data_IF_331008951144
#
_entry.id   IF_331008951144
#
_cell.length_a   1.000
_cell.length_b   1.000
_cell.length_c   1.000
_cell.angle_alpha   90.00
_cell.angle_beta   90.00
_cell.angle_gamma   90.00
#
_symmetry.space_group_name_H-M   'P 1'
#
loop_
_entity.id
_entity.type
_entity.pdbx_description
1 polymer ?
#
# COMPACT_ATOMS: atom_id res chain seq x y z
N UNK A 1 -8.77 -21.08 3.43
CA UNK A 1 -10.27 -20.55 4.44
C UNK A 1 -8.71 -19.75 6.19
N UNK A 2 -8.70 -19.04 5.57
CA UNK A 2 -7.86 -17.73 6.53
C UNK A 2 -7.75 -18.18 7.59
N UNK A 3 -6.46 -17.65 8.60
CA UNK A 3 -5.79 -18.31 9.84
C UNK A 3 -7.07 -17.48 10.83
N UNK A 4 -7.69 -18.60 10.82
CA UNK A 4 -8.76 -18.31 11.99
C UNK A 4 -8.81 -19.88 12.97
N UNK A 5 -8.85 -18.87 14.62
CA UNK A 5 -8.33 -19.81 15.67
C UNK A 5 -9.51 -20.69 15.75
N UNK A 6 -10.25 -21.05 15.04
CA UNK A 6 -11.58 -22.04 14.84
C UNK A 6 -11.48 -23.47 14.73
N UNK A 7 -11.62 -24.21 15.88
CA UNK A 7 -11.28 -25.72 15.98
C UNK A 7 -12.01 -26.24 15.18
N UNK A 8 -11.81 -26.87 13.71
CA UNK A 8 -12.50 -27.23 12.85
C UNK A 8 -12.85 -28.70 13.47
N UNK A 9 -12.53 -29.65 13.81
CA UNK A 9 -12.58 -30.82 14.59
C UNK A 9 -13.36 -30.91 15.91
N UNK A 10 -13.12 -30.11 16.21
CA UNK A 10 -14.27 -29.85 17.85
C UNK A 10 -16.04 -29.44 16.96
N UNK A 11 -15.98 -28.32 15.60
CA UNK A 11 -16.76 -27.80 15.21
C UNK A 11 -18.13 -29.15 14.02
N UNK A 12 -16.94 -29.95 13.26
CA UNK A 12 -17.58 -30.68 12.57
C UNK A 12 -18.21 -31.96 13.66
N UNK A 13 -17.82 -32.35 15.33
CA UNK A 13 -18.36 -33.18 15.73
C UNK A 13 -19.17 -32.27 16.14
N UNK A 14 -19.47 -31.48 16.58
CA UNK A 14 -20.63 -30.64 17.82
C UNK A 14 -21.88 -30.67 16.92
N UNK A 15 -21.56 -30.01 15.33
CA UNK A 15 -22.57 -29.43 14.43
C UNK A 15 -22.93 -30.26 13.55
N UNK A 16 -22.24 -30.97 13.06
CA UNK A 16 -22.32 -32.23 11.64
C UNK A 16 -23.23 -32.15 11.40
N UNK A 17 -24.37 -31.87 10.34
CA UNK A 17 -25.42 -31.90 9.91
C UNK A 17 -26.34 -31.16 10.67
N UNK A 18 -26.18 -30.66 11.43
CA UNK A 18 -27.17 -29.48 12.08
C UNK A 18 -27.38 -28.19 11.92
N UNK A 19 -26.48 -27.69 10.91
CA UNK A 19 -26.18 -26.35 10.76
C UNK A 19 -27.22 -26.16 9.38
N UNK A 20 -27.62 -25.48 9.55
CA UNK A 20 -28.89 -24.37 8.62
C UNK A 20 -28.06 -23.22 7.47
N UNK A 21 -27.42 -22.40 8.28
CA UNK A 21 -26.81 -21.22 7.71
C UNK A 21 -25.25 -20.83 8.31
N UNK A 22 -24.86 -20.17 7.52
CA UNK A 22 -22.99 -19.83 8.29
C UNK A 22 -23.07 -18.64 7.22
N UNK A 23 -22.40 -17.73 8.52
CA UNK A 23 -22.44 -16.06 8.39
C UNK A 23 -20.98 -16.03 8.60
N UNK A 24 -19.77 -15.61 7.88
CA UNK A 24 -18.86 -15.08 8.30
C UNK A 24 -18.42 -13.56 8.52
N UNK A 25 -17.94 -12.91 9.48
CA UNK A 25 -16.71 -11.21 10.11
C UNK A 25 -15.57 -11.72 9.67
N UNK A 26 -15.01 -11.00 9.61
CA UNK A 26 -13.45 -10.58 9.01
C UNK A 26 -13.13 -11.29 10.25
N UNK A 27 -13.01 -11.74 11.36
CA UNK A 27 -12.57 -12.66 12.47
C UNK A 27 -13.43 -13.61 13.32
N UNK A 28 -14.29 -14.05 12.72
CA UNK A 28 -15.56 -14.95 13.65
C UNK A 28 -16.20 -15.12 12.22
N UNK A 29 -16.94 -16.73 12.82
CA UNK A 29 -17.73 -17.90 12.02
C UNK A 29 -18.96 -17.47 12.74
N UNK A 30 -20.20 -17.12 12.60
CA UNK A 30 -21.37 -17.34 13.55
C UNK A 30 -22.28 -18.56 12.54
N UNK A 31 -22.88 -19.40 13.40
CA UNK A 31 -23.76 -20.16 12.92
C UNK A 31 -25.40 -20.37 12.98
N UNK A 32 -25.94 -20.72 12.49
CA UNK A 32 -27.38 -21.12 12.38
C UNK A 32 -27.63 -22.56 12.64
N UNK A 33 -28.49 -23.29 13.43
CA UNK A 33 -29.18 -24.64 13.52
C UNK A 33 -30.25 -24.35 13.22
N UNK A 34 -30.08 -26.12 13.06
CA UNK A 34 -31.45 -26.06 12.18
C UNK A 34 -33.37 -25.72 13.07
N UNK A 35 -32.71 -26.01 14.47
CA UNK A 35 -33.75 -25.52 15.58
C UNK A 35 -33.67 -24.02 15.70
N UNK A 36 -33.28 -23.30 14.81
CA UNK A 36 -33.44 -21.52 15.04
C UNK A 36 -32.18 -21.31 16.57
N UNK A 37 -31.20 -22.05 16.76
CA UNK A 37 -30.61 -21.42 17.44
C UNK A 37 -29.35 -20.33 17.02
N UNK A 38 -28.57 -19.65 17.51
CA UNK A 38 -27.67 -18.61 16.89
C UNK A 38 -26.20 -19.37 17.63
N UNK A 39 -25.39 -19.96 17.05
CA UNK A 39 -24.14 -20.11 17.64
C UNK A 39 -23.17 -19.71 17.08
N UNK A 40 -21.42 -19.38 18.10
CA UNK A 40 -20.48 -19.04 18.04
C UNK A 40 -19.16 -19.86 17.71
N UNK A 41 -18.93 -19.16 16.66
CA UNK A 41 -17.36 -20.38 16.35
C UNK A 41 -16.09 -19.60 16.09
N UNK A 42 -15.45 -19.16 17.08
CA UNK A 42 -14.20 -17.92 16.84
C UNK A 42 -13.49 -18.00 17.93
N UNK A 43 -12.60 -16.56 18.15
CA UNK A 43 -12.29 -16.42 19.19
C UNK A 43 -13.21 -15.47 19.77
N UNK A 44 -12.41 -15.63 21.60
CA UNK A 44 -13.35 -14.91 22.14
C UNK A 44 -12.98 -13.62 22.39
N UNK A 45 -12.01 -13.35 21.45
CA UNK A 45 -11.75 -11.54 21.66
C UNK A 45 -12.35 -10.83 20.04
N UNK A 46 -13.27 -12.03 19.60
CA UNK A 46 -14.32 -10.82 18.51
C UNK A 46 -15.25 -10.02 19.15
N UNK A 47 -15.34 -8.66 18.53
CA UNK A 47 -16.57 -8.20 18.75
C UNK A 47 -18.07 -9.01 18.90
N UNK A 48 -17.82 -9.65 18.10
CA UNK A 48 -19.13 -10.72 17.94
C UNK A 48 -19.50 -11.93 18.92
N UNK A 49 -18.11 -12.25 19.45
CA UNK A 49 -18.44 -13.28 20.58
C UNK A 49 -19.44 -13.27 21.58
N UNK A 50 -20.16 -12.25 22.06
CA UNK A 50 -21.24 -12.23 22.59
C UNK A 50 -22.42 -12.28 22.07
N UNK A 51 -23.14 -13.32 22.05
CA UNK A 51 -24.24 -13.29 21.49
C UNK A 51 -25.40 -12.59 22.55
N UNK A 52 -26.54 -11.75 22.10
CA UNK A 52 -27.23 -11.18 22.73
C UNK A 52 -28.16 -12.43 23.12
N UNK A 53 -28.76 -12.08 24.39
CA UNK A 53 -29.68 -13.44 24.77
C UNK A 53 -30.91 -13.35 24.30
N UNK A 54 -31.24 -12.51 23.52
CA UNK A 54 -32.80 -11.86 22.52
C UNK A 54 -32.89 -13.27 21.27
N UNK A 55 -31.09 -13.57 20.84
CA UNK A 55 -31.01 -14.10 19.78
C UNK A 55 -30.50 -15.57 20.30
N UNK A 56 -29.86 -16.12 21.59
CA UNK A 56 -29.01 -17.31 22.16
C UNK A 56 -30.59 -18.28 22.32
N UNK A 57 -31.73 -17.89 22.84
CA UNK A 57 -32.26 -18.88 23.10
C UNK A 57 -33.71 -19.14 21.74
N UNK A 58 -32.82 -19.32 21.04
CA UNK A 58 -33.65 -19.37 19.61
C UNK A 58 -34.56 -18.90 18.95
N UNK A 59 -35.83 -19.24 18.30
CA UNK A 59 -36.79 -18.67 17.46
C UNK A 59 -35.70 -17.30 16.04
N UNK A 60 -34.40 -17.76 15.51
CA UNK A 60 -34.01 -16.90 14.45
C UNK A 60 -34.41 -17.94 13.47
N UNK A 61 -34.86 -17.14 12.57
CA UNK A 61 -35.32 -17.52 10.89
C UNK A 61 -33.41 -17.74 9.69
N UNK A 62 -32.91 -16.16 10.52
CA UNK A 62 -31.70 -16.15 9.02
C UNK A 62 -31.03 -15.31 9.93
N UNK A 63 -29.83 -15.33 9.34
CA UNK A 63 -28.74 -14.74 9.80
C UNK A 63 -27.79 -14.09 8.80
N UNK A 64 -26.88 -12.84 9.18
CA UNK A 64 -25.99 -12.50 8.45
C UNK A 64 -24.83 -11.66 9.15
N UNK A 65 -23.82 -11.66 8.50
CA UNK A 65 -22.39 -10.78 9.04
C UNK A 65 -21.75 -10.03 8.27
N UNK A 66 -21.59 -9.06 8.60
CA UNK A 66 -20.75 -7.58 7.87
C UNK A 66 -19.35 -8.04 8.87
N UNK A 67 -18.60 -7.12 8.06
CA UNK A 67 -17.05 -6.65 8.32
C UNK A 67 -16.80 -7.17 10.09
N UNK A 68 -17.29 -6.82 10.66
CA UNK A 68 -17.00 -6.49 12.42
C UNK A 68 -18.36 -6.50 13.23
N UNK A 69 -19.67 -7.07 12.26
CA UNK A 69 -21.13 -6.97 13.08
C UNK A 69 -21.92 -8.13 12.93
N UNK A 70 -22.57 -9.06 13.63
CA UNK A 70 -23.46 -10.14 13.24
C UNK A 70 -24.81 -9.02 13.34
N UNK A 71 -25.92 -9.86 12.35
CA UNK A 71 -27.44 -9.91 12.36
C UNK A 71 -27.74 -11.14 12.29
N UNK A 72 -29.20 -11.23 13.50
CA UNK A 72 -30.52 -12.38 13.76
C UNK A 72 -31.61 -12.00 13.12
N UNK A 73 -32.66 -12.67 12.27
CA UNK A 73 -33.64 -12.15 11.80
C UNK A 73 -34.59 -12.56 12.71
N UNK A 74 -35.06 -12.33 13.44
CA UNK A 74 -36.39 -13.64 14.42
C UNK A 74 -37.57 -13.89 13.09
N UNK A 75 -37.94 -14.84 13.81
CA UNK A 75 -40.00 -15.28 13.63
C UNK A 75 -40.49 -14.38 13.42
N UNK A 76 -40.17 -13.27 14.30
CA UNK A 76 -41.18 -12.07 14.76
C UNK A 76 -41.35 -11.23 13.41
N UNK A 77 -40.10 -10.97 12.79
CA UNK A 77 -39.58 -10.37 11.59
C UNK A 77 -38.70 -9.05 12.18
N UNK A 78 -38.46 -9.06 14.00
CA UNK A 78 -37.09 -8.41 14.06
C UNK A 78 -36.11 -8.97 13.78
N UNK A 79 -35.17 -7.63 13.76
CA UNK A 79 -33.85 -7.76 13.15
C UNK A 79 -32.88 -7.09 14.43
N UNK A 80 -32.03 -7.96 15.08
CA UNK A 80 -30.75 -7.61 16.30
C UNK A 80 -29.27 -7.99 15.65
N UNK A 81 -29.08 -6.87 16.23
CA UNK A 81 -27.61 -7.03 15.02
C UNK A 81 -26.73 -6.35 16.16
N UNK A 82 -25.58 -7.07 16.29
CA UNK A 82 -24.66 -6.76 17.48
C UNK A 82 -23.08 -6.80 17.09
N UNK A 83 -22.00 -6.77 17.97
CA UNK A 83 -20.98 -6.11 17.59
C UNK A 83 -19.96 -4.97 17.39
N UNK A 84 -19.24 -4.65 16.40
CA UNK A 84 -18.62 -3.31 16.59
C UNK A 84 -19.67 -2.08 15.63
N UNK A 85 -20.90 -1.48 16.38
CA UNK A 85 -21.85 -0.47 15.50
C UNK A 85 -21.41 0.63 15.01
N UNK A 86 -19.91 0.59 14.90
CA UNK A 86 -19.69 2.30 14.78
C UNK A 86 -20.17 2.79 13.15
N UNK A 87 -20.82 1.87 12.24
CA UNK A 87 -21.36 2.51 11.01
C UNK A 87 -22.40 2.99 10.74
N UNK A 88 -23.71 2.56 12.19
CA UNK A 88 -24.55 2.79 11.97
C UNK A 88 -25.66 0.91 11.72
N UNK A 89 -24.93 -0.08 11.90
CA UNK A 89 -25.43 -1.25 11.47
C UNK A 89 -26.24 -1.95 12.15
N UNK A 90 -27.10 -0.99 13.29
CA UNK A 90 -28.16 -1.18 14.38
C UNK A 90 -28.93 -0.91 14.07
N UNK A 91 -28.73 0.52 13.04
CA UNK A 91 -30.09 1.32 12.76
C UNK A 91 -31.07 0.53 11.58
N UNK A 92 -31.51 -0.19 11.60
CA UNK A 92 -32.76 -1.01 10.88
C UNK A 92 -33.56 -0.30 10.49
N UNK A 93 -33.82 0.22 9.34
CA UNK A 93 -35.38 0.56 8.75
C UNK A 93 -36.30 0.15 9.58
N UNK A 94 -37.34 1.20 9.96
CA UNK A 94 -38.96 0.99 10.02
C UNK A 94 -39.59 0.70 8.81
N UNK A 95 -39.99 -0.48 8.46
CA UNK A 95 -40.76 -1.66 7.33
C UNK A 95 -42.40 -1.68 7.63
N UNK A 96 -43.05 -0.99 6.30
CA UNK A 96 -44.30 -1.76 6.30
C UNK A 96 -44.55 -3.59 6.19
N UNK A 97 -43.65 -4.21 5.42
CA UNK A 97 -43.97 -5.29 5.38
C UNK A 97 -42.71 -6.15 6.27
N UNK A 98 -42.51 -7.46 6.44
CA UNK A 98 -41.53 -8.26 7.32
C UNK A 98 -40.57 -8.50 6.34
N UNK A 99 -39.47 -8.46 7.11
CA UNK A 99 -38.29 -9.07 6.35
C UNK A 99 -38.09 -10.53 6.47
N UNK A 100 -37.85 -10.98 4.77
CA UNK A 100 -37.60 -12.53 4.96
C UNK A 100 -36.54 -13.11 4.70
N UNK A 101 -35.58 -12.14 4.54
CA UNK A 101 -33.83 -12.53 4.43
C UNK A 101 -33.36 -11.46 4.79
N UNK A 102 -31.78 -11.63 5.02
CA UNK A 102 -30.73 -10.94 5.45
C UNK A 102 -29.35 -11.56 4.92
N UNK A 103 -28.89 -10.18 4.16
CA UNK A 103 -27.41 -10.39 3.95
C UNK A 103 -26.54 -9.08 4.34
N UNK A 104 -24.90 -9.48 4.66
CA UNK A 104 -24.39 -8.88 5.19
C UNK A 104 -23.04 -8.24 3.96
N UNK A 105 -23.03 -7.08 3.62
CA UNK A 105 -21.59 -6.70 3.49
C UNK A 105 -20.42 -6.21 4.22
N UNK A 106 -20.04 -5.34 3.75
CA UNK A 106 -18.04 -5.23 4.87
C UNK A 106 -18.72 -3.86 6.00
N UNK A 107 -19.41 -3.23 5.86
CA UNK A 107 -20.41 -2.29 6.74
C UNK A 107 -21.46 -2.07 6.81
N UNK A 108 -22.45 -2.80 5.79
CA UNK A 108 -23.61 -2.45 5.64
C UNK A 108 -24.75 -4.03 5.52
N UNK A 109 -25.65 -3.65 5.68
CA UNK A 109 -27.17 -5.06 5.83
C UNK A 109 -27.91 -4.53 4.51
N UNK A 110 -28.30 -5.47 4.10
CA UNK A 110 -29.39 -5.71 3.12
C UNK A 110 -30.54 -6.71 3.25
N UNK A 111 -31.80 -6.37 3.10
CA UNK A 111 -32.96 -7.13 3.28
C UNK A 111 -33.97 -7.25 2.59
N UNK A 112 -34.53 -8.41 2.38
CA UNK A 112 -35.84 -8.63 1.20
C UNK A 112 -37.08 -8.61 1.79
N UNK A 113 -38.05 -7.84 1.39
CA UNK A 113 -38.99 -7.45 2.39
C UNK A 113 -40.53 -8.84 1.94
N UNK A 114 -41.35 -9.08 2.51
CA UNK A 114 -41.87 -9.64 2.18
C UNK A 114 -43.12 -9.62 0.73
N UNK A 115 -43.13 -8.32 0.76
CA UNK A 115 -44.00 -7.39 -0.34
C UNK A 115 -42.51 -7.48 -1.45
N UNK A 116 -41.73 -8.26 -1.26
CA UNK A 116 -40.81 -8.04 -2.84
C UNK A 116 -39.77 -7.06 -2.69
N UNK A 117 -39.82 -5.97 -2.14
CA UNK A 117 -38.75 -4.90 -1.86
C UNK A 117 -37.35 -5.05 -1.53
N UNK A 118 -36.84 -4.36 -1.14
CA UNK A 118 -35.02 -4.29 -0.89
C UNK A 118 -34.97 -3.38 -0.03
N UNK A 119 -34.38 -3.27 1.37
CA UNK A 119 -33.88 -2.06 1.84
C UNK A 119 -32.60 -2.60 1.89
N UNK A 120 -31.63 -1.00 2.39
CA UNK A 120 -30.51 -1.43 3.14
C UNK A 120 -29.96 -0.47 4.34
N UNK A 121 -28.99 -0.69 5.26
CA UNK A 121 -29.00 0.62 6.06
C UNK A 121 -27.47 -0.01 6.45
N UNK A 122 -26.86 0.69 7.22
CA UNK A 122 -25.25 1.10 7.87
C UNK A 122 -24.35 1.55 6.61
N UNK A 123 -23.05 1.44 6.65
CA UNK A 123 -22.69 2.69 6.25
C UNK A 123 -22.75 2.94 4.69
N UNK A 124 -23.03 4.14 3.94
CA UNK A 124 -23.26 4.19 2.94
C UNK A 124 -22.48 5.16 2.33
N UNK A 125 -21.34 5.31 2.16
CA UNK A 125 -20.00 6.32 1.20
C UNK A 125 -20.34 5.78 -0.23
N UNK A 126 -20.86 5.24 -0.36
CA UNK A 126 -21.05 4.13 -1.85
C UNK A 126 -21.80 4.49 -2.72
N UNK A 127 -22.82 4.38 -1.53
CA UNK A 127 -24.56 4.52 -2.26
C UNK A 127 -24.93 3.04 -1.94
N UNK A 128 -24.36 1.91 -0.81
CA UNK A 128 -24.10 0.65 -0.70
C UNK A 128 -25.54 0.59 0.55
N UNK A 129 -25.95 1.35 0.78
CA UNK A 129 -27.19 1.67 1.35
C UNK A 129 -28.25 2.08 0.81
N UNK A 130 -28.12 2.86 -0.39
CA UNK A 130 -29.07 3.71 -1.00
C UNK A 130 -29.76 2.04 -2.17
N UNK A 131 -30.92 1.16 -1.31
CA UNK A 131 -31.46 0.07 -1.89
C UNK A 131 -32.60 0.80 -3.11
N UNK A 132 -32.42 -0.03 -4.15
CA UNK A 132 -33.42 0.74 -5.26
C UNK A 132 -34.84 0.64 -4.82
N UNK A 133 -35.96 1.34 -5.70
CA UNK A 133 -37.32 1.11 -5.56
C UNK A 133 -37.64 0.04 -6.52
N UNK A 134 -37.01 -1.29 -6.24
CA UNK A 134 -37.49 -2.62 -7.29
C UNK A 134 -38.47 -3.20 -6.14
N UNK A 135 -39.78 -3.99 -7.20
CA UNK A 135 -39.81 -4.78 -6.34
C UNK A 135 -40.00 -5.97 -7.56
N UNK A 136 -40.51 -7.25 -6.55
CA UNK A 136 -40.88 -8.75 -7.09
C UNK A 136 -38.81 -9.32 -6.95
N UNK A 137 -38.48 -8.75 -5.92
CA UNK A 137 -36.93 -9.05 -5.70
C UNK A 137 -37.20 -10.58 -5.12
N UNK A 138 -36.26 -11.83 -5.45
CA UNK A 138 -36.10 -12.91 -5.10
C UNK A 138 -35.09 -12.84 -4.09
N UNK A 139 -34.39 -12.42 -4.50
CA UNK A 139 -32.60 -12.61 -3.64
C UNK A 139 -31.91 -11.25 -3.84
N UNK A 140 -31.38 -10.91 -2.64
CA UNK A 140 -30.27 -9.85 -2.85
C UNK A 140 -28.76 -10.67 -2.45
N UNK A 141 -27.78 -10.40 -3.06
CA UNK A 141 -26.32 -10.99 -2.71
C UNK A 141 -25.68 -9.38 -2.49
N UNK A 142 -24.92 -9.48 -0.95
CA UNK A 142 -24.03 -8.16 -1.05
C UNK A 142 -22.82 -8.71 -0.89
N UNK A 143 -21.88 -7.85 -1.66
CA UNK A 143 -20.70 -7.91 -1.03
C UNK A 143 -20.09 -6.86 -1.17
N UNK A 144 -18.42 -6.53 -1.20
CA UNK A 144 -17.92 -5.47 0.06
C UNK A 144 -19.01 -4.10 0.12
N UNK A 145 -19.24 -3.75 -1.19
CA UNK A 145 -19.85 -2.08 -1.19
C UNK A 145 -20.18 -2.35 -2.54
N UNK A 146 -20.85 -3.24 -2.92
CA UNK A 146 -21.80 -3.52 -3.81
C UNK A 146 -22.59 -4.89 -3.55
N UNK A 147 -24.34 -4.41 -4.30
CA UNK A 147 -25.31 -5.57 -4.28
C UNK A 147 -25.81 -5.74 -4.91
N UNK A 148 -26.11 -7.12 -5.79
CA UNK A 148 -26.88 -7.59 -6.89
C UNK A 148 -28.37 -8.09 -6.16
N UNK A 149 -29.37 -7.61 -6.83
CA UNK A 149 -30.58 -7.45 -6.66
C UNK A 149 -30.88 -8.71 -7.93
N UNK A 150 -31.60 -9.48 -7.31
CA UNK A 150 -32.20 -10.47 -8.32
C UNK A 150 -33.43 -10.54 -8.48
N UNK A 151 -34.52 -10.64 -9.43
CA UNK A 151 -35.93 -10.25 -9.52
C UNK A 151 -36.59 -11.71 -10.00
N UNK A 152 -37.95 -12.18 -10.01
CA UNK A 152 -38.93 -13.26 -10.36
C UNK A 152 -38.09 -13.38 -11.78
N UNK A 153 -38.06 -12.55 -12.74
CA UNK A 153 -37.93 -12.53 -13.74
C UNK A 153 -36.79 -13.00 -14.67
N UNK A 154 -35.36 -12.70 -13.64
CA UNK A 154 -34.21 -13.16 -13.55
C UNK A 154 -33.47 -11.74 -14.16
N UNK A 155 -34.01 -10.88 -13.85
CA UNK A 155 -33.35 -9.29 -13.99
C UNK A 155 -32.27 -9.24 -13.20
N UNK A 156 -31.01 -9.17 -12.89
CA UNK A 156 -29.91 -8.63 -11.75
C UNK A 156 -30.04 -7.11 -12.44
N UNK A 157 -30.06 -6.44 -10.94
CA UNK A 157 -29.90 -5.29 -11.07
C UNK A 157 -28.54 -4.91 -9.68
N UNK A 158 -28.22 -3.37 -10.17
CA UNK A 158 -27.06 -3.25 -9.06
C UNK A 158 -27.02 -1.87 -8.21
N UNK A 159 -26.50 -1.81 -6.86
CA UNK A 159 -26.57 -0.87 -5.74
C UNK A 159 -25.29 -0.75 -5.27
N UNK A 160 -24.75 0.62 -5.07
CA UNK A 160 -23.88 0.77 -4.17
C UNK A 160 -22.54 1.17 -5.14
N UNK A 161 -21.39 0.48 -4.69
CA UNK A 161 -20.29 1.03 -5.49
C UNK A 161 -20.48 0.16 -7.28
N UNK A 162 -20.62 1.37 -7.78
CA UNK A 162 -20.26 1.04 -9.66
C UNK A 162 -19.41 -0.05 -9.92
N UNK A 163 -18.49 0.25 -9.05
CA UNK A 163 -17.12 -0.81 -9.46
C UNK A 163 -15.26 0.56 -9.26
N UNK A 164 -14.91 -0.26 -9.36
CA UNK A 164 -13.08 0.88 -9.24
C UNK A 164 -13.03 0.92 -10.41
N UNK A 165 -12.54 1.93 -10.61
CA UNK A 165 -12.26 2.79 -12.39
C UNK A 165 -10.99 1.91 -12.97
N UNK A 166 -9.78 1.70 -12.38
CA UNK A 166 -8.81 0.23 -12.73
C UNK A 166 -8.93 -0.72 -11.74
N UNK A 167 -10.31 -1.47 -11.28
CA UNK A 167 -10.73 -2.59 -10.82
C UNK A 167 -9.85 -2.59 -9.70
N UNK A 168 -9.71 -4.11 -9.15
CA UNK A 168 -9.18 -4.17 -7.99
C UNK A 168 -8.17 -5.28 -7.71
N UNK A 169 -7.44 -5.01 -6.37
CA UNK A 169 -6.12 -6.42 -6.18
C UNK A 169 -7.05 -7.46 -6.18
N UNK A 170 -5.95 -8.47 -5.52
CA UNK A 170 -6.76 -9.82 -4.83
C UNK A 170 -7.12 -9.42 -3.77
N UNK A 171 -7.00 -8.69 -2.66
CA UNK A 171 -8.37 -8.73 -1.57
C UNK A 171 -9.15 -7.63 -1.55
N UNK A 172 -9.42 -7.04 -3.11
CA UNK A 172 -10.56 -6.58 -3.40
C UNK A 172 -10.58 -5.13 -3.19
N UNK A 173 -9.15 -4.58 -2.68
CA UNK A 173 -9.02 -3.04 -2.72
C UNK A 173 -8.43 -2.18 -3.86
N UNK A 174 -9.17 -1.07 -4.38
CA UNK A 174 -9.17 -0.15 -5.26
C UNK A 174 -7.82 0.28 -5.95
N UNK A 175 -7.95 0.16 -6.75
CA UNK A 175 -6.22 -0.03 -7.34
C UNK A 175 -6.01 1.43 -7.75
N UNK A 176 -6.54 2.07 -8.46
CA UNK A 176 -6.69 3.38 -8.22
C UNK A 176 -5.65 4.54 -6.94
N UNK A 177 -7.13 4.01 -5.40
CA UNK A 177 -6.34 4.53 -4.63
C UNK A 177 -4.75 4.05 -4.01
N UNK A 178 -4.68 2.60 -4.50
CA UNK A 178 -3.49 2.14 -4.16
C UNK A 178 -2.08 2.50 -5.18
N UNK A 179 -2.33 2.62 -6.26
CA UNK A 179 -1.45 3.03 -7.24
C UNK A 179 -1.07 4.77 -6.73
N UNK A 180 -1.77 5.79 -6.36
CA UNK A 180 -1.68 7.00 -5.74
C UNK A 180 -0.53 7.03 -4.40
N UNK A 181 -1.02 6.00 -3.40
CA UNK A 181 -0.63 5.92 -2.39
C UNK A 181 0.50 5.19 -2.36
N UNK A 182 0.80 4.23 -3.42
CA UNK A 182 1.96 3.62 -3.78
C UNK A 182 3.34 4.28 -4.30
N UNK A 183 2.72 5.36 -5.21
CA UNK A 183 3.38 6.10 -5.78
C UNK A 183 4.07 7.13 -4.92
N UNK A 184 3.27 8.13 -4.22
CA UNK A 184 3.64 8.87 -3.13
C UNK A 184 5.02 7.91 -1.80
N UNK A 185 4.64 6.76 -1.63
CA UNK A 185 5.30 5.90 -1.17
C UNK A 185 6.96 5.92 -1.72
N UNK A 186 6.67 5.16 -2.95
CA UNK A 186 8.20 5.07 -4.29
C UNK A 186 8.51 6.53 -4.00
N UNK A 187 8.10 7.41 -4.16
CA UNK A 187 8.89 8.78 -4.82
C UNK A 187 9.48 9.43 -3.25
N UNK A 188 8.60 9.19 -2.45
CA UNK A 188 9.65 9.42 -1.06
C UNK A 188 10.64 8.50 -0.78
N UNK A 189 10.63 7.41 -0.82
CA UNK A 189 11.92 6.36 -0.35
C UNK A 189 12.83 6.72 -1.65
N UNK A 190 13.14 7.35 -2.70
CA UNK A 190 13.65 7.63 -3.72
C UNK A 190 14.00 8.85 -3.57
N UNK A 191 13.11 9.93 -3.16
CA UNK A 191 13.94 11.39 -2.32
C UNK A 191 14.87 11.13 -1.17
N UNK A 192 14.14 10.34 -0.10
CA UNK A 192 15.22 10.21 1.00
C UNK A 192 16.51 9.78 0.38
N UNK A 193 16.64 9.00 0.10
CA UNK A 193 17.95 7.96 -0.65
C UNK A 193 18.36 8.79 -1.70
N UNK A 194 18.22 9.36 -2.17
CA UNK A 194 18.95 10.59 -2.75
C UNK A 194 19.58 11.20 -2.01
N UNK A 195 18.82 12.49 -1.03
CA UNK A 195 19.16 13.13 0.07
C UNK A 195 20.25 13.06 0.94
N UNK A 196 20.07 11.41 1.09
CA UNK A 196 21.31 10.51 1.66
C UNK A 196 22.55 10.40 0.95
N UNK A 197 22.33 10.05 -0.05
CA UNK A 197 23.42 9.65 -1.22
C UNK A 197 24.14 11.04 -1.77
N UNK A 198 23.38 12.17 -1.96
CA UNK A 198 23.83 13.67 -1.53
C UNK A 198 24.33 13.71 -0.89
N UNK A 199 24.12 13.93 0.46
CA UNK A 199 24.95 14.17 1.87
C UNK A 199 26.61 13.17 1.51
N UNK A 200 26.67 12.48 1.68
CA UNK A 200 27.72 11.63 1.80
C UNK A 200 28.72 11.60 0.19
N UNK A 201 27.91 11.76 -0.72
CA UNK A 201 28.48 12.01 -2.17
C UNK A 201 29.46 13.20 -1.95
N UNK A 202 28.72 14.39 -1.58
CA UNK A 202 29.52 15.53 -1.40
C UNK A 202 30.55 16.10 -0.25
N UNK A 203 30.63 15.47 0.74
CA UNK A 203 31.22 15.44 1.80
C UNK A 203 32.67 14.62 1.65
N UNK A 204 32.36 13.34 1.09
CA UNK A 204 33.76 12.30 0.61
C UNK A 204 33.98 12.99 -0.58
N UNK A 205 33.28 13.39 -1.81
CA UNK A 205 33.50 13.77 -3.06
C UNK A 205 34.70 15.06 -2.96
N UNK A 206 33.98 15.81 -1.96
CA UNK A 206 34.58 17.25 -1.65
C UNK A 206 35.87 17.29 -0.65
N UNK A 207 35.66 16.62 -0.11
CA UNK A 207 36.97 16.23 0.62
C UNK A 207 38.06 15.66 0.19
N UNK A 208 38.25 14.44 -0.40
CA UNK A 208 38.64 13.72 -1.33
C UNK A 208 39.27 14.61 -2.78
N UNK A 209 38.67 15.40 -3.40
CA UNK A 209 38.66 16.31 -4.38
C UNK A 209 39.98 17.49 -3.68
N UNK A 210 39.52 17.80 -2.80
CA UNK A 210 40.38 19.48 -2.17
C UNK A 210 41.43 18.31 -1.84
N UNK A 211 41.49 18.15 -1.14
CA UNK A 211 43.18 17.70 0.24
C UNK A 211 44.14 16.69 -0.55
N UNK A 212 43.40 15.83 -1.89
CA UNK A 212 44.27 14.89 -2.52
C UNK A 212 45.33 14.39 -1.91
N UNK A 213 46.54 13.22 -2.53
CA UNK A 213 47.21 12.61 -1.60
C UNK A 213 47.01 11.21 -1.26
N UNK A 214 47.13 11.38 -0.03
CA UNK A 214 46.96 9.72 1.03
C UNK A 214 45.92 10.13 1.49
N UNK A 215 45.19 11.49 1.58
CA UNK A 215 43.20 11.43 1.67
C UNK A 215 42.24 11.04 0.73
N UNK A 216 42.64 11.42 -0.47
CA UNK A 216 42.00 11.05 -1.72
C UNK A 216 42.46 9.33 -1.98
N UNK A 217 43.63 8.86 -2.09
CA UNK A 217 44.18 7.81 -1.85
C UNK A 217 42.91 6.62 -0.81
N UNK A 218 42.54 7.03 0.18
CA UNK A 218 41.95 6.42 0.95
C UNK A 218 40.22 6.57 0.95
N UNK A 219 39.96 7.28 0.33
CA UNK A 219 38.42 7.64 0.20
C UNK A 219 38.17 7.12 -0.80
N UNK A 220 39.34 7.22 -2.17
CA UNK A 220 38.79 5.81 -3.28
C UNK A 220 38.99 4.74 -3.19
N UNK A 221 39.48 4.32 -1.98
CA UNK A 221 39.80 3.18 -1.54
C UNK A 221 38.45 2.70 -1.30
N UNK A 222 38.34 3.33 -0.50
CA UNK A 222 36.43 3.35 0.54
C UNK A 222 35.35 3.07 -0.94
N UNK A 223 35.53 4.34 -1.26
CA UNK A 223 34.69 4.70 -2.82
C UNK A 223 34.53 3.01 -3.47
N UNK A 224 35.63 2.66 -3.74
CA UNK A 224 35.93 1.34 -4.74
C UNK A 224 35.05 -0.19 -4.15
N UNK A 225 35.67 -0.22 -2.61
CA UNK A 225 34.81 -1.10 -2.13
C UNK A 225 33.27 -0.88 -1.84
N UNK A 226 32.50 0.38 -1.27
CA UNK A 226 31.56 -0.18 -1.86
C UNK A 226 30.39 -0.16 -2.88
N UNK A 227 31.48 0.52 -3.92
CA UNK A 227 30.85 0.40 -5.58
C UNK A 227 31.40 -1.23 -5.94
N UNK A 228 32.06 -1.94 -5.61
CA UNK A 228 32.31 -3.49 -5.21
C UNK A 228 31.31 -4.22 -5.21
N UNK A 229 30.37 -4.20 -3.78
CA UNK A 229 29.36 -4.47 -3.13
C UNK A 229 27.92 -4.53 -4.48
N UNK A 230 27.73 -5.66 -4.74
CA UNK A 230 26.51 -6.12 -6.10
C UNK A 230 25.20 -5.71 -5.09
N UNK A 231 24.63 -4.49 -5.48
CA UNK A 231 23.65 -4.17 -4.98
C UNK A 231 22.60 -4.47 -4.30
N UNK A 232 22.37 -5.13 -5.11
CA UNK A 232 20.42 -5.87 -5.03
C UNK A 232 20.92 -7.43 -3.70
N UNK A 233 21.83 -7.78 -4.48
CA UNK A 233 22.32 -9.43 -3.11
C UNK A 233 22.30 -8.71 -1.86
N UNK A 234 22.89 -7.78 -1.37
CA UNK A 234 23.49 -7.16 -0.70
C UNK A 234 22.10 -6.54 0.28
N UNK A 235 21.32 -5.74 -0.21
CA UNK A 235 20.50 -5.06 0.02
C UNK A 235 18.42 -6.24 0.15
N UNK A 236 18.97 -7.21 -0.41
CA UNK A 236 18.03 -8.16 -0.21
C UNK A 236 18.79 -9.42 1.02
N UNK A 237 19.35 -9.41 1.48
CA UNK A 237 20.35 -10.12 2.62
C UNK A 237 20.06 -8.97 3.75
N UNK A 238 20.38 -7.85 3.91
CA UNK A 238 20.18 -6.83 4.94
C UNK A 238 18.50 -6.80 5.13
N UNK A 239 17.86 -7.04 4.03
CA UNK A 239 16.75 -6.40 4.36
C UNK A 239 15.76 -8.21 4.96
N UNK A 240 16.37 -9.35 5.01
CA UNK A 240 15.81 -10.61 4.99
C UNK A 240 16.17 -10.60 7.05
N UNK A 241 17.14 -10.20 7.52
CA UNK A 241 18.13 -10.32 8.50
C UNK A 241 17.40 -9.61 9.68
N UNK A 242 17.16 -7.98 9.25
CA UNK A 242 16.32 -7.03 9.74
C UNK A 242 15.09 -6.99 9.92
N UNK A 243 14.50 -7.41 8.83
CA UNK A 243 12.94 -6.94 8.51
C UNK A 243 12.27 -7.81 9.44
N UNK A 244 12.55 -8.70 10.11
CA UNK A 244 11.71 -9.44 10.69
C UNK A 244 11.10 -9.24 12.25
N UNK A 245 12.64 -8.58 12.47
CA UNK A 245 12.70 -7.77 13.63
C UNK A 245 12.45 -6.42 14.06
N UNK A 246 11.79 -5.74 13.48
CA UNK A 246 12.09 -4.10 13.25
C UNK A 246 10.22 -3.90 13.03
N UNK A 247 9.83 -2.98 13.86
CA UNK A 247 8.25 -2.42 13.06
C UNK A 247 8.25 -2.04 11.98
N UNK A 248 7.07 -2.02 11.25
CA UNK A 248 6.94 -1.56 9.65
C UNK A 248 7.40 -0.05 9.20
N UNK A 249 7.03 0.74 10.41
CA UNK A 249 8.08 2.52 10.27
C UNK A 249 9.43 2.21 9.65
N UNK A 250 10.12 1.65 10.84
CA UNK A 250 11.60 1.34 11.00
C UNK A 250 12.06 0.31 9.88
N UNK A 251 11.40 -0.58 9.35
CA UNK A 251 12.03 -1.56 8.33
C UNK A 251 11.87 -0.26 7.20
N UNK A 252 10.76 0.17 6.68
CA UNK A 252 10.90 1.30 5.14
C UNK A 252 12.00 2.38 5.09
N UNK A 253 12.13 3.12 6.41
CA UNK A 253 13.31 3.74 6.58
C UNK A 253 14.61 2.87 6.83
N UNK A 254 14.43 2.01 7.47
CA UNK A 254 16.42 1.31 7.32
C UNK A 254 16.09 0.79 5.24
N UNK A 255 15.24 0.51 4.87
CA UNK A 255 15.42 0.22 3.16
C UNK A 255 15.83 1.46 2.57
N UNK A 256 15.11 3.09 2.92
CA UNK A 256 15.76 4.06 2.62
C UNK A 256 17.18 4.47 2.66
N UNK A 257 17.81 4.20 3.99
CA UNK A 257 19.79 4.64 4.24
C UNK A 257 19.99 3.52 3.46
N UNK A 258 19.33 2.31 3.63
CA UNK A 258 20.40 1.14 2.60
C UNK A 258 20.09 1.85 1.20
N UNK A 259 19.29 1.77 0.49
CA UNK A 259 19.67 2.62 -1.09
C UNK A 259 20.43 4.08 -0.67
N UNK A 260 20.52 5.20 0.09
CA UNK A 260 21.23 6.31 0.14
C UNK A 260 22.37 5.74 0.66
N UNK A 261 22.89 4.96 1.27
CA UNK A 261 23.89 4.25 2.18
C UNK A 261 25.07 3.66 1.17
N UNK A 262 24.16 2.89 0.10
CA UNK A 262 24.99 2.37 -1.51
C UNK A 262 24.96 3.02 -2.49
N UNK A 263 24.19 4.48 -2.28
CA UNK A 263 23.96 4.98 -3.98
C UNK A 263 25.00 6.01 -4.31
N UNK A 264 25.81 6.25 -3.16
CA UNK A 264 26.84 7.68 -3.12
C UNK A 264 27.78 8.22 -3.70
N UNK A 265 28.16 6.56 -4.25
CA UNK A 265 29.77 5.83 -5.15
C UNK A 265 29.64 6.96 -6.26
N UNK A 266 28.50 7.06 -6.88
CA UNK A 266 28.62 7.61 -8.38
C UNK A 266 29.27 9.14 -8.19
N UNK A 267 28.00 9.96 -7.07
CA UNK A 267 28.04 11.20 -7.10
C UNK A 267 29.65 11.44 -6.53
N UNK A 268 29.99 10.68 -5.57
CA UNK A 268 31.11 10.68 -4.70
C UNK A 268 32.44 10.88 -5.67
N UNK A 269 32.76 10.32 -7.01
CA UNK A 269 33.64 10.39 -8.10
C UNK A 269 33.56 11.65 -8.84
N UNK A 270 31.90 12.11 -9.15
CA UNK A 270 31.47 13.19 -9.90
C UNK A 270 31.78 14.25 -9.16
N UNK A 271 31.91 14.50 -7.96
CA UNK A 271 32.06 15.95 -6.94
C UNK A 271 33.50 15.80 -6.79
N UNK A 272 34.33 14.93 -6.87
CA UNK A 272 35.86 14.72 -6.47
C UNK A 272 36.36 15.07 -7.73
N UNK A 273 35.80 15.18 -9.19
CA UNK A 273 36.47 15.85 -10.59
C UNK A 273 36.38 17.30 -10.58
N UNK A 274 35.18 17.37 -10.23
CA UNK A 274 34.72 18.64 -10.30
C UNK A 274 35.46 19.98 -9.40
N UNK A 275 35.91 19.25 -7.97
CA UNK A 275 36.44 19.94 -7.14
C UNK A 275 37.98 19.69 -7.23
N UNK A 276 38.30 18.70 -8.06
CA UNK A 276 39.60 18.91 -8.60
C UNK A 276 40.19 19.76 -9.64
N UNK A 277 39.10 20.22 -10.53
CA UNK A 277 39.01 21.33 -11.13
C UNK A 277 39.34 22.87 -10.89
N UNK A 278 38.26 23.13 -9.72
CA UNK A 278 38.13 23.93 -9.17
C UNK A 278 39.05 24.76 -7.52
N UNK A 279 39.74 23.59 -7.61
CA UNK A 279 40.52 23.66 -6.68
C UNK A 279 42.07 24.72 -7.09
N UNK A 280 42.12 24.54 -7.83
CA UNK A 280 43.46 25.51 -8.94
C UNK A 280 43.23 26.74 -9.22
N UNK A 281 41.96 27.28 -9.71
CA UNK A 281 41.06 28.40 -9.11
C UNK A 281 41.47 29.92 -8.84
N UNK A 282 41.76 30.90 -9.30
CA UNK A 282 42.36 31.97 -8.50
C UNK A 282 42.18 32.50 -7.47
N UNK A 283 40.33 32.14 -7.13
CA UNK A 283 39.46 32.60 -5.54
C UNK A 283 39.73 31.54 -4.92
N UNK A 284 40.18 30.45 -4.95
CA UNK A 284 40.73 29.15 -4.30
C UNK A 284 41.94 29.82 -3.39
N UNK A 285 43.15 30.55 -4.52
CA UNK A 285 44.44 30.81 -3.73
C UNK A 285 43.82 32.01 -3.00
N UNK A 286 43.51 32.95 -3.73
CA UNK A 286 42.78 34.28 -2.79
C UNK A 286 42.20 33.74 -1.60
N UNK A 287 41.40 32.90 -1.48
CA UNK A 287 40.98 32.35 0.28
C UNK A 287 41.86 31.56 1.20
N UNK A 288 42.69 31.10 0.66
CA UNK A 288 43.92 30.59 1.06
C UNK A 288 45.23 31.59 1.55
N UNK A 289 45.11 32.52 1.12
CA UNK A 289 46.23 33.72 1.41
C UNK A 289 45.51 34.73 2.25
N UNK A 290 43.89 34.79 2.37
CA UNK A 290 43.26 34.95 2.93
C UNK A 290 43.28 34.58 4.53
N UNK A 291 44.04 33.25 4.88
CA UNK A 291 44.04 32.13 5.96
C UNK A 291 42.49 31.36 6.26
N UNK A 292 41.62 31.52 5.11
CA UNK A 292 40.75 30.85 5.35
C UNK A 292 40.49 29.35 5.57
N UNK A 293 39.77 28.66 6.43
CA UNK A 293 39.76 27.13 6.80
C UNK A 293 39.81 26.52 5.83
N UNK A 294 40.56 25.86 5.54
CA UNK A 294 40.33 24.33 4.30
C UNK A 294 39.30 24.25 4.02
N UNK A 295 38.45 23.23 5.34
CA UNK A 295 37.17 22.78 5.22
C UNK A 295 35.91 24.04 4.67
N UNK A 296 36.32 25.14 5.24
CA UNK A 296 35.38 26.32 4.69
C UNK A 296 35.66 26.76 3.17
N UNK A 297 36.75 26.87 2.81
CA UNK A 297 37.07 26.53 1.20
C UNK A 297 36.21 25.79 0.71
N UNK A 298 36.16 24.19 0.94
CA UNK A 298 35.46 23.40 0.32
C UNK A 298 34.21 24.08 0.53
N UNK A 299 33.46 23.59 1.14
CA UNK A 299 32.07 23.80 1.57
C UNK A 299 31.76 24.46 1.50
N UNK A 300 31.79 26.49 1.54
CA UNK A 300 31.25 27.35 1.26
C UNK A 300 31.86 28.45 -0.22
N UNK A 301 32.79 27.54 -0.42
CA UNK A 301 33.51 28.47 -2.40
C UNK A 301 33.06 27.54 -3.13
N UNK A 302 33.75 26.75 -3.26
CA UNK A 302 33.80 25.21 -3.93
C UNK A 302 33.02 24.44 -3.96
N UNK A 303 31.73 23.83 -3.20
CA UNK A 303 30.88 22.80 -3.83
C UNK A 303 29.56 24.09 -4.02
N UNK A 304 29.67 25.55 -3.51
CA UNK A 304 28.71 25.96 -4.52
C UNK A 304 28.57 26.41 -6.14
N UNK A 305 29.73 26.37 -6.73
CA UNK A 305 29.95 26.50 -8.03
C UNK A 305 29.45 25.25 -8.76
N UNK A 306 29.99 24.28 -8.07
CA UNK A 306 29.43 22.84 -8.80
C UNK A 306 28.09 22.15 -8.07
N UNK A 307 27.48 22.83 -7.46
CA UNK A 307 26.23 22.95 -6.95
C UNK A 307 24.83 22.19 -8.21
N UNK A 308 25.05 23.00 -9.28
CA UNK A 308 24.50 23.03 -10.79
C UNK A 308 24.54 21.30 -11.00
N UNK A 309 26.10 21.07 -11.42
CA UNK A 309 26.44 19.66 -11.40
C UNK A 309 25.80 18.33 -10.96
N UNK A 310 26.02 19.00 -9.26
CA UNK A 310 24.99 17.90 -8.14
C UNK A 310 23.77 17.60 -8.18
N UNK A 311 22.89 19.01 -8.38
CA UNK A 311 21.44 19.16 -8.70
C UNK A 311 20.95 18.08 -10.01
N UNK A 312 21.76 18.29 -11.26
CA UNK A 312 21.44 17.33 -12.16
C UNK A 312 21.54 16.60 -11.72
N UNK A 313 22.73 15.27 -11.24
CA UNK A 313 23.00 14.15 -10.81
C UNK A 313 22.10 13.34 -10.11
N UNK A 314 22.02 14.53 -8.41
CA UNK A 314 21.00 14.19 -7.91
C UNK A 314 19.55 13.95 -8.43
N UNK A 315 18.99 14.44 -9.46
CA UNK A 315 17.61 14.01 -9.95
C UNK A 315 17.53 12.84 -11.34
N UNK A 316 18.62 12.48 -11.77
CA UNK A 316 18.87 11.55 -12.60
C UNK A 316 18.77 10.16 -11.59
N UNK A 317 19.40 10.39 -10.73
CA UNK A 317 19.93 9.59 -9.06
C UNK A 317 18.55 9.10 -8.63
N UNK A 318 17.73 10.21 -8.58
CA UNK A 318 16.28 9.74 -7.99
C UNK A 318 15.13 9.04 -8.62
N UNK A 319 15.48 9.04 -10.41
CA UNK A 319 14.60 7.73 -11.22
C UNK A 319 15.77 6.76 -10.86
N UNK A 320 16.74 6.21 -11.02
CA UNK A 320 17.53 5.16 -10.75
C UNK A 320 17.18 4.52 -9.09
N UNK A 321 17.01 5.30 -8.02
CA UNK A 321 16.91 5.13 -7.02
C UNK A 321 15.40 4.10 -6.64
N UNK A 322 14.33 5.10 -7.75
CA UNK A 322 13.02 4.54 -7.38
C UNK A 322 12.77 3.21 -8.02
N UNK A 323 13.37 3.12 -9.25
CA UNK A 323 13.47 1.94 -9.85
C UNK A 323 14.00 0.88 -8.61
N UNK A 324 15.03 0.71 -8.24
CA UNK A 324 16.05 0.29 -7.32
C UNK A 324 15.30 -0.12 -5.90
N UNK A 325 14.07 0.69 -5.80
CA UNK A 325 13.43 0.16 -4.96
C UNK A 325 12.30 -0.63 -5.01
N UNK A 326 11.89 -0.30 -6.34
CA UNK A 326 10.52 -1.13 -6.67
C UNK A 326 11.60 -2.38 -7.10
N UNK A 327 12.68 -2.29 -7.83
CA UNK A 327 12.61 -3.83 -8.16
C UNK A 327 13.19 -4.86 -6.69
N UNK A 328 13.49 -3.70 -5.58
CA UNK A 328 13.62 -4.55 -3.98
C UNK A 328 12.30 -5.25 -3.87
N UNK A 329 11.41 -4.48 -3.75
CA UNK A 329 9.97 -4.72 -3.26
C UNK A 329 9.17 -5.24 -4.41
N UNK A 330 9.43 -5.54 -5.75
CA UNK A 330 8.97 -6.79 -6.42
C UNK A 330 9.65 -7.76 -6.50
N UNK A 331 10.40 -8.00 -5.82
CA UNK A 331 11.22 -9.55 -5.90
C UNK A 331 11.07 -10.15 -3.73
N UNK A 332 9.94 -8.89 -3.33
CA UNK A 332 9.23 -9.43 -2.06
C UNK A 332 10.35 -8.79 -0.83
N UNK A 333 11.07 -8.09 -1.02
CA UNK A 333 12.49 -7.69 0.18
C UNK A 333 11.68 -6.11 0.15
N UNK A 334 11.32 -5.47 -0.47
CA UNK A 334 11.16 -4.14 -0.07
C UNK A 334 9.95 -4.28 1.00
N UNK A 335 8.97 -2.95 0.48
CA UNK A 335 8.28 -2.64 1.66
C UNK A 335 6.90 -3.52 1.77
N UNK A 336 6.79 -4.32 2.69
CA UNK A 336 5.46 -5.18 2.95
C UNK A 336 4.22 -4.88 3.04
N UNK A 337 3.42 -5.30 2.80
CA UNK A 337 1.88 -5.79 2.34
C UNK A 337 1.44 -4.51 4.41
N UNK A 338 0.55 -4.25 4.46
CA UNK A 338 -0.54 -3.75 3.33
C UNK A 338 -0.50 -2.05 2.66
N UNK A 339 0.99 -1.77 2.91
CA UNK A 339 1.35 -0.43 2.34
C UNK A 339 2.07 -0.53 1.46
N UNK A 340 0.62 -0.06 0.05
CA UNK A 340 1.44 0.19 -1.29
C UNK A 340 2.44 0.91 -1.89
N UNK A 341 3.45 0.06 -2.34
CA UNK A 341 4.77 0.59 -3.71
C UNK A 341 4.14 0.25 -4.86
N UNK A 342 4.73 1.12 -5.79
CA UNK A 342 4.80 0.64 -7.24
C UNK A 342 5.39 -1.02 -7.56
N UNK A 343 6.35 -1.14 -6.59
CA UNK A 343 7.54 -2.32 -6.69
C UNK A 343 6.65 -3.22 -6.10
N UNK A 344 5.93 -3.31 -4.80
CA UNK A 344 5.33 -4.30 -4.10
C UNK A 344 3.71 -4.90 -4.87
N UNK A 345 3.02 -3.53 -5.73
CA UNK A 345 1.80 -4.18 -6.37
C UNK A 345 2.17 -4.96 -7.99
N UNK A 346 3.42 -5.05 -8.03
CA UNK A 346 3.99 -5.24 -9.41
C UNK A 346 4.88 -6.90 -9.08
N UNK A 347 4.80 -6.76 -7.76
CA UNK A 347 5.42 -8.62 -7.24
C UNK A 347 3.86 -9.62 -7.55
N UNK A 348 3.05 -9.15 -7.70
CA UNK A 348 1.83 -10.31 -8.52
C UNK A 348 1.66 -10.59 -9.78
N UNK A 349 2.78 -9.90 -10.55
CA UNK A 349 3.09 -10.20 -11.85
C UNK A 349 3.95 -11.67 -12.00
N UNK A 350 4.75 -12.11 -11.14
CA UNK A 350 5.14 -13.27 -10.55
C UNK A 350 4.62 -14.59 -11.23
N UNK A 351 3.42 -14.74 -10.93
CA UNK A 351 2.23 -15.42 -11.81
C UNK A 351 1.73 -15.35 -12.28
N UNK A 352 1.80 -16.10 -13.79
CA UNK A 352 1.25 -16.60 -14.54
C UNK A 352 -0.32 -16.21 -14.96
N UNK A 353 -1.21 -16.58 -13.98
CA UNK A 353 -2.40 -16.27 -13.97
C UNK A 353 -3.10 -15.22 -13.77
N UNK A 354 -2.04 -14.42 -12.86
CA UNK A 354 -2.48 -12.90 -13.16
C UNK A 354 -1.78 -12.05 -14.26
N UNK A 355 -0.48 -12.61 -14.84
CA UNK A 355 -0.36 -11.67 -16.04
C UNK A 355 -1.59 -11.90 -17.18
N UNK A 356 -1.84 -13.11 -17.23
CA UNK A 356 -3.02 -13.60 -17.83
C UNK A 356 -4.78 -13.07 -18.16
N UNK A 357 -5.01 -13.35 -16.60
CA UNK A 357 -6.17 -13.19 -15.94
C UNK A 357 -6.35 -11.62 -15.18
N UNK A 358 -5.24 -11.25 -14.91
CA UNK A 358 -5.24 -10.05 -14.21
C UNK A 358 -4.97 -8.73 -14.54
N UNK A 359 -4.74 -8.72 -15.76
CA UNK A 359 -3.81 -7.79 -16.73
C UNK A 359 -3.69 -6.66 -15.67
N UNK A 360 -4.68 -5.40 -15.77
CA UNK A 360 -5.02 -4.42 -14.63
C UNK A 360 -4.41 -4.18 -13.54
N UNK A 361 -3.50 -5.26 -12.87
CA UNK A 361 -2.99 -4.73 -11.51
C UNK A 361 -1.54 -4.80 -11.98
N UNK A 362 -0.95 -5.38 -12.90
CA UNK A 362 0.62 -4.87 -13.09
C UNK A 362 0.54 -3.65 -14.34
N UNK A 363 0.19 -3.98 -15.13
CA UNK A 363 0.33 -2.73 -16.08
C UNK A 363 -0.32 -1.50 -16.22
N UNK A 364 -1.03 -1.20 -15.07
CA UNK A 364 -1.22 0.48 -14.48
C UNK A 364 -0.34 0.74 -13.86
N UNK A 365 0.18 -0.19 -12.47
CA UNK A 365 1.38 -0.13 -11.60
C UNK A 365 3.08 0.45 -13.03
N UNK A 366 3.35 -0.16 -13.78
CA UNK A 366 3.86 -0.24 -14.33
C UNK A 366 4.21 1.01 -15.41
N UNK A 367 2.99 1.41 -16.17
CA UNK A 367 2.80 2.33 -16.90
C UNK A 367 3.35 3.93 -15.92
N UNK A 368 2.70 3.95 -14.69
CA UNK A 368 2.85 5.07 -14.18
C UNK A 368 4.90 5.03 -13.41
N UNK A 369 5.35 3.67 -13.15
CA UNK A 369 6.40 4.36 -13.03
C UNK A 369 7.36 4.58 -14.35
N UNK A 370 7.21 3.95 -15.07
CA UNK A 370 7.79 4.07 -16.31
C UNK A 370 7.81 5.46 -17.27
N UNK A 371 6.69 5.86 -16.91
CA UNK A 371 6.35 7.27 -17.33
C UNK A 371 7.16 8.71 -16.41
N UNK A 372 6.79 7.88 -14.62
CA UNK A 372 7.40 8.81 -13.82
C UNK A 372 9.06 9.16 -14.02
N UNK A 373 9.40 7.59 -14.30
CA UNK A 373 10.67 7.63 -14.72
C UNK A 373 11.13 8.69 -15.48
N UNK A 374 10.79 8.36 -16.59
CA UNK A 374 10.96 9.52 -17.85
C UNK A 374 11.11 10.84 -17.77
N UNK A 375 9.63 11.24 -16.93
CA UNK A 375 9.64 12.66 -16.74
C UNK A 375 10.37 12.82 -15.80
N UNK A 376 11.18 12.67 -15.16
CA UNK A 376 12.06 12.82 -14.10
C UNK A 376 13.61 13.00 -14.74
N UNK A 377 13.62 11.97 -15.93
CA UNK A 377 14.85 12.01 -16.69
C UNK A 377 15.15 13.37 -17.37
N UNK A 378 13.86 13.42 -18.46
CA UNK A 378 13.43 14.85 -18.57
C UNK A 378 13.77 15.87 -17.99
N UNK A 379 12.94 16.08 -16.94
CA UNK A 379 13.40 16.94 -15.97
C UNK A 379 15.05 17.17 -15.76
N UNK A 380 15.71 16.16 -15.25
CA UNK A 380 17.11 15.92 -15.26
C UNK A 380 17.72 16.63 -16.42
N UNK A 381 17.68 16.45 -17.21
CA UNK A 381 18.34 16.66 -19.05
C UNK A 381 18.26 17.97 -19.14
N UNK A 382 16.56 18.75 -18.96
CA UNK A 382 16.05 20.01 -19.02
C UNK A 382 17.09 21.15 -17.97
N UNK A 383 17.51 20.46 -16.84
CA UNK A 383 18.01 21.17 -15.93
C UNK A 383 19.65 21.51 -16.24
N UNK A 384 20.02 20.25 -16.75
CA UNK A 384 21.17 20.14 -17.27
C UNK A 384 21.42 21.18 -18.65
N UNK A 385 20.86 21.36 -19.39
CA UNK A 385 20.68 22.25 -20.59
C UNK A 385 20.23 23.48 -20.25
N UNK A 386 19.70 23.73 -19.14
CA UNK A 386 19.46 25.08 -18.48
C UNK A 386 20.98 25.59 -17.89
N UNK A 387 21.36 24.66 -17.30
CA UNK A 387 23.01 25.09 -16.53
C UNK A 387 24.12 25.18 -17.91
N UNK A 388 24.22 24.47 -18.82
CA UNK A 388 25.33 24.70 -19.39
C UNK A 388 25.03 25.60 -20.13
N UNK A 389 26.51 26.41 -20.44
CA UNK A 389 26.71 27.75 -20.65
C UNK A 389 26.47 28.03 -22.46
N UNK A 390 27.34 26.96 -22.73
CA UNK A 390 27.02 26.60 -23.88
C UNK A 390 25.62 26.64 -24.77
N UNK A 391 24.64 26.50 -24.22
CA UNK A 391 23.21 26.29 -24.91
C UNK A 391 22.72 27.38 -25.04
N UNK A 392 23.45 28.83 -24.74
CA UNK A 392 22.95 29.96 -25.12
C UNK A 392 23.62 30.38 -27.05
N UNK A 393 24.70 30.17 -27.03
CA UNK A 393 24.50 30.37 -28.46
C UNK A 393 24.41 29.99 -29.81
N UNK A 394 22.93 29.35 -29.69
CA UNK A 394 22.26 29.02 -30.92
C UNK A 394 21.23 29.34 -30.79
#
# INVERSE_FOLDING_TARGET
>A
FGNTSVNDAKIRRKYQGNLAKLAFTSDALIGLTKAGEVVYLGSNDSSVSKIPDEVKNGGVKDIAASGFTAAALKEDGKVVVWGNLKNGEDKVPETKSKIVSLQGGRYHYTAVLEDGSVIAWGKNNFGQANAPSIKNVTQVFSGYYQNYVLTKDGKVTTFGLKGYLLGTDELGRDLLNRIVNGGRMTMTMGAVAVIISVIIGVIVGGISGFFGGTVDLLLQRLTEMVSSIPFLPFAMILSSIVGGKLPESARIFMIMVILGVLSWTSLARLVRAQVLAEREQEFVTAARAMGIKELTIVFKHIIPNVISVIIVTATLDFATCMLTESSLSFLGFGVALPRPTWGNMLNGAINSVVIKSYWWRWVFPSILLGVCCICINLVGDGLRDAIDPKSNER
#
